data_IF_783544458315
#
_entry.id   IF_783544458315
#
_cell.length_a   1.000
_cell.length_b   1.000
_cell.length_c   1.000
_cell.angle_alpha   90.00
_cell.angle_beta   90.00
_cell.angle_gamma   90.00
#
_symmetry.space_group_name_H-M   'P 1'
#
loop_
_entity.id
_entity.type
_entity.pdbx_description
1 polymer ?
#
# COMPACT_ATOMS: atom_id res chain seq x y z
N UNK A 1 6.86 14.97 12.08
CA UNK A 1 7.97 13.98 11.34
C UNK A 1 8.25 13.35 9.67
N UNK A 2 7.85 12.32 9.17
CA UNK A 2 7.94 12.38 7.81
C UNK A 2 8.30 13.63 6.82
N UNK A 3 7.29 14.58 6.76
CA UNK A 3 7.26 15.31 6.21
C UNK A 3 8.42 16.96 6.42
N UNK A 4 8.89 16.12 7.43
CA UNK A 4 10.22 17.52 8.14
C UNK A 4 11.40 17.32 7.59
N UNK A 5 11.64 15.52 7.65
CA UNK A 5 13.40 14.96 7.15
C UNK A 5 12.72 14.32 5.35
N UNK A 6 11.89 14.17 4.82
CA UNK A 6 11.66 13.65 3.85
C UNK A 6 10.45 14.60 2.67
N UNK A 7 11.39 14.61 1.41
CA UNK A 7 10.56 14.96 0.45
C UNK A 7 9.53 13.79 0.01
N UNK A 8 7.91 14.69 -0.63
CA UNK A 8 7.15 13.64 -1.08
C UNK A 8 7.33 12.76 -1.86
N UNK A 9 8.27 12.39 -2.96
CA UNK A 9 8.78 12.03 -3.73
C UNK A 9 9.60 10.83 -3.07
N UNK A 10 10.07 11.32 -2.14
CA UNK A 10 10.65 9.94 -1.58
C UNK A 10 9.89 8.98 -0.55
N UNK A 11 8.94 10.13 0.44
CA UNK A 11 8.15 9.63 1.58
C UNK A 11 6.61 10.06 1.37
N UNK A 12 5.73 9.61 1.12
CA UNK A 12 4.41 9.71 0.94
C UNK A 12 3.85 8.82 2.25
N UNK A 13 2.56 10.28 2.99
CA UNK A 13 1.88 8.99 3.87
C UNK A 13 0.60 9.15 3.40
N UNK A 14 -0.50 8.18 3.12
CA UNK A 14 -1.83 8.21 2.58
C UNK A 14 -2.75 7.91 3.90
N UNK A 15 -3.39 9.25 4.73
CA UNK A 15 -4.34 8.07 5.33
C UNK A 15 -6.35 8.19 5.31
N UNK A 16 -6.58 7.12 5.46
CA UNK A 16 -8.09 6.73 4.73
C UNK A 16 -8.36 5.68 5.46
N UNK A 17 -9.57 4.99 5.26
CA UNK A 17 -10.42 4.02 5.27
C UNK A 17 -9.96 2.83 4.03
N UNK A 18 -10.69 1.42 4.44
CA UNK A 18 -10.80 0.15 3.65
C UNK A 18 -10.04 0.80 2.24
N UNK A 19 -11.37 1.81 1.60
CA UNK A 19 -11.04 2.27 0.29
C UNK A 19 -9.61 2.82 -0.22
N UNK A 20 -9.04 3.38 0.62
CA UNK A 20 -7.71 4.17 0.14
C UNK A 20 -6.54 3.00 0.58
N UNK A 21 -6.60 2.08 1.15
CA UNK A 21 -5.90 0.80 1.13
C UNK A 21 -6.26 -0.18 0.13
N UNK A 22 -7.46 -0.27 -0.32
CA UNK A 22 -7.74 -0.64 -1.89
C UNK A 22 -6.75 -0.12 -3.10
N UNK A 23 -7.08 1.07 -3.20
CA UNK A 23 -6.37 1.88 -3.81
C UNK A 23 -5.33 1.50 -4.38
N UNK A 24 -4.42 1.69 -2.90
CA UNK A 24 -3.14 1.26 -2.23
C UNK A 24 -2.06 0.44 -3.13
N UNK A 25 -3.27 -0.88 -2.51
CA UNK A 25 -2.58 -2.38 -2.71
C UNK A 25 -2.74 -2.16 -4.22
N UNK A 26 -3.72 -2.28 -5.00
CA UNK A 26 -3.96 -2.25 -6.36
C UNK A 26 -2.75 -1.10 -7.60
N UNK A 27 -1.76 -0.45 -6.84
CA UNK A 27 -0.58 0.60 -7.87
C UNK A 27 0.28 -0.68 -7.82
N UNK A 28 0.96 -0.32 -8.89
CA UNK A 28 2.36 -1.07 -9.58
C UNK A 28 3.44 -0.62 -8.99
N UNK A 29 3.59 -1.35 -7.69
CA UNK A 29 4.73 -1.05 -6.44
C UNK A 29 5.81 -2.29 -6.61
N UNK A 30 7.07 -1.48 -6.71
CA UNK A 30 7.98 -3.44 -6.77
C UNK A 30 7.67 -4.05 -5.75
N UNK A 31 7.30 -3.82 -4.34
CA UNK A 31 7.20 -4.51 -3.26
C UNK A 31 6.03 -3.21 -2.41
N UNK A 32 4.75 -4.71 -1.71
CA UNK A 32 4.04 -4.60 -0.93
C UNK A 32 4.23 -5.21 0.30
N UNK A 33 4.02 -4.21 1.31
CA UNK A 33 4.13 -4.71 2.96
C UNK A 33 2.89 -4.46 3.41
N UNK A 34 2.32 -5.21 4.05
CA UNK A 34 0.77 -5.63 4.67
C UNK A 34 1.39 -6.00 6.31
N UNK A 35 0.39 -5.27 7.59
CA UNK A 35 -0.06 -6.02 8.27
C UNK A 35 -1.19 -5.54 8.42
N UNK A 36 -1.75 -6.60 8.83
CA UNK A 36 -3.24 -6.78 9.23
C UNK A 36 -3.95 -8.19 9.29
N UNK A 37 -5.44 -8.05 9.46
CA UNK A 37 -6.02 -9.59 9.82
C UNK A 37 -5.84 -10.23 7.99
N UNK A 38 -5.81 -11.88 8.36
CA UNK A 38 -5.37 -12.76 6.87
C UNK A 38 -6.58 -12.74 6.01
N UNK A 39 -8.11 -12.12 6.55
CA UNK A 39 -8.48 -11.53 5.61
C UNK A 39 -8.78 -10.92 5.07
N UNK A 40 -8.22 -10.04 5.56
CA UNK A 40 -8.02 -8.78 4.37
C UNK A 40 -6.52 -8.92 3.60
N UNK A 41 -5.27 -9.61 3.77
CA UNK A 41 -4.70 -10.26 3.06
C UNK A 41 -4.45 -10.39 1.87
N UNK A 42 -5.59 -11.16 1.98
CA UNK A 42 -6.03 -12.17 0.74
C UNK A 42 -6.82 -11.06 -0.19
N UNK A 43 -7.23 -9.98 0.29
CA UNK A 43 -7.86 -8.94 -0.87
C UNK A 43 -6.73 -8.67 -1.36
N UNK A 44 -5.74 -8.32 -0.51
CA UNK A 44 -4.55 -6.88 -0.99
C UNK A 44 -3.39 -8.06 -1.69
N UNK A 45 -3.47 -9.30 -1.62
CA UNK A 45 -2.61 -9.92 -2.44
C UNK A 45 -3.00 -10.25 -3.58
N UNK A 46 -3.91 -10.14 -4.09
CA UNK A 46 -4.95 -10.57 -5.31
C UNK A 46 -5.08 -9.46 -5.47
N UNK A 47 -4.79 -8.05 -5.13
CA UNK A 47 -4.91 -6.37 -5.66
C UNK A 47 -3.38 -6.15 -6.18
N UNK A 48 -2.64 -6.65 -5.47
CA UNK A 48 -1.07 -6.76 -5.95
C UNK A 48 -0.55 -7.49 -6.85
N UNK A 49 -1.40 -8.47 -7.11
CA UNK A 49 -0.27 -9.45 -7.94
C UNK A 49 -0.88 -9.59 -9.54
N UNK A 50 -2.33 -8.59 -9.36
CA UNK A 50 -2.61 -7.65 -11.07
C UNK A 50 -1.28 -7.02 -11.77
N UNK A 51 -0.79 -6.94 -10.82
CA UNK A 51 0.73 -6.03 -11.33
C UNK A 51 1.96 -6.76 -11.17
N UNK A 52 1.82 -8.56 -10.71
CA UNK A 52 3.14 -8.74 -10.13
C UNK A 52 4.14 -8.02 -9.07
N UNK A 53 3.36 -7.76 -8.03
CA UNK A 53 4.30 -6.92 -7.08
C UNK A 53 3.99 -8.08 -6.17
N UNK A 54 5.50 -8.30 -4.89
CA UNK A 54 5.71 -9.45 -4.24
C UNK A 54 5.10 -8.57 -2.57
#
# INVERSE_FOLDING_TARGET
MFSEEFSEDEVAVFTGGPDIGEAFSSLPFDHLLFTGATSIAKHVMRAASENLVP
#
